data_IF_151293251252
#
_entry.id   IF_151293251252
#
_cell.length_a   1.000
_cell.length_b   1.000
_cell.length_c   1.000
_cell.angle_alpha   90.00
_cell.angle_beta   90.00
_cell.angle_gamma   90.00
#
_symmetry.space_group_name_H-M   'P 1'
#
loop_
_entity.id
_entity.type
_entity.pdbx_description
1 polymer ?
#
# COMPACT_ATOMS: atom_id res chain seq x y z
N UNK A 1 29.67 56.36 -26.80
CA UNK A 1 30.33 55.38 -26.26
C UNK A 1 29.29 54.27 -26.47
N UNK A 2 28.84 53.81 -27.60
CA UNK A 2 29.68 52.71 -28.38
C UNK A 2 28.85 51.19 -28.72
N UNK A 3 28.02 51.44 -29.67
CA UNK A 3 28.12 50.01 -30.74
C UNK A 3 28.26 48.81 -29.99
N UNK A 4 27.04 48.05 -30.59
CA UNK A 4 26.98 47.67 -31.98
C UNK A 4 26.95 46.04 -31.84
N UNK A 5 26.45 45.23 -32.72
CA UNK A 5 26.43 44.02 -33.34
C UNK A 5 24.87 42.97 -32.66
N UNK A 6 24.98 42.54 -33.91
CA UNK A 6 23.60 42.03 -34.46
C UNK A 6 23.98 40.32 -35.05
N UNK A 7 23.96 39.25 -34.89
CA UNK A 7 24.56 38.20 -35.51
C UNK A 7 23.91 36.52 -34.32
N UNK A 8 22.86 36.22 -35.34
CA UNK A 8 22.55 35.58 -36.49
C UNK A 8 23.46 33.98 -36.30
N UNK A 9 22.24 33.13 -36.51
CA UNK A 9 22.17 31.79 -37.13
C UNK A 9 23.19 30.74 -36.97
N UNK A 10 22.77 29.47 -36.28
CA UNK A 10 22.72 27.76 -36.50
C UNK A 10 24.32 27.52 -36.49
N UNK A 11 24.11 26.77 -35.46
CA UNK A 11 25.50 25.02 -35.42
C UNK A 11 24.86 24.24 -34.40
N UNK A 12 25.37 22.87 -34.65
CA UNK A 12 25.77 21.74 -33.90
C UNK A 12 24.08 20.67 -33.73
N UNK A 13 23.73 20.07 -34.56
CA UNK A 13 23.54 18.93 -34.80
C UNK A 13 24.24 17.70 -33.32
N UNK A 14 23.32 17.54 -32.88
CA UNK A 14 24.14 16.23 -32.09
C UNK A 14 23.14 14.94 -32.22
N UNK A 15 23.29 14.35 -33.47
CA UNK A 15 22.41 13.04 -33.73
C UNK A 15 23.01 11.85 -32.70
N UNK A 16 21.90 11.99 -31.64
CA UNK A 16 22.53 10.87 -30.38
C UNK A 16 21.56 10.26 -31.09
N UNK A 17 22.01 9.22 -31.85
CA UNK A 17 22.03 7.92 -32.38
C UNK A 17 21.61 6.76 -31.38
N UNK A 18 20.36 7.00 -30.65
CA UNK A 18 19.69 6.09 -29.87
C UNK A 18 20.04 4.15 -30.64
N UNK A 19 21.18 3.84 -30.03
CA UNK A 19 21.46 2.54 -30.52
C UNK A 19 20.45 1.49 -29.77
N UNK A 20 19.71 0.74 -31.19
CA UNK A 20 18.75 0.05 -30.14
C UNK A 20 18.96 -1.03 -28.92
N UNK A 21 17.93 -0.25 -27.97
CA UNK A 21 17.47 -0.90 -26.49
C UNK A 21 17.74 -2.34 -26.74
N UNK A 22 18.53 -3.42 -25.62
CA UNK A 22 18.69 -4.23 -25.67
C UNK A 22 17.29 -4.70 -26.03
N UNK A 23 17.31 -5.80 -27.09
CA UNK A 23 15.99 -6.12 -26.97
C UNK A 23 15.15 -6.57 -25.59
N UNK A 24 14.03 -6.01 -25.72
CA UNK A 24 13.47 -6.48 -24.04
C UNK A 24 13.12 -7.93 -24.06
N UNK A 25 13.60 -8.80 -23.16
CA UNK A 25 13.34 -10.19 -22.64
C UNK A 25 12.39 -10.45 -23.43
N UNK A 26 11.88 -11.54 -23.88
CA UNK A 26 10.63 -12.06 -24.16
C UNK A 26 9.52 -12.12 -22.73
N UNK A 27 8.65 -11.68 -22.74
CA UNK A 27 7.39 -12.31 -21.58
C UNK A 27 7.26 -12.82 -21.11
N UNK A 28 6.83 -13.60 -20.28
CA UNK A 28 6.24 -14.87 -19.88
C UNK A 28 5.29 -15.71 -20.40
N UNK A 29 4.56 -14.87 -21.04
CA UNK A 29 3.24 -15.54 -21.63
C UNK A 29 3.91 -16.13 -23.01
N UNK A 30 4.89 -15.15 -23.68
CA UNK A 30 5.36 -15.64 -24.96
C UNK A 30 6.64 -16.85 -24.68
N UNK A 31 7.16 -17.29 -23.26
CA UNK A 31 7.90 -18.24 -23.00
C UNK A 31 6.89 -19.31 -22.67
N UNK A 32 5.96 -19.08 -21.84
CA UNK A 32 4.98 -20.21 -21.99
C UNK A 32 4.26 -20.90 -23.37
N UNK A 33 4.01 -19.59 -24.47
CA UNK A 33 3.61 -20.31 -25.87
C UNK A 33 4.45 -20.94 -25.92
N UNK A 34 6.20 -20.70 -25.83
CA UNK A 34 7.10 -21.28 -26.83
C UNK A 34 7.55 -22.67 -26.17
N UNK A 35 7.26 -22.85 -25.07
CA UNK A 35 7.41 -24.16 -24.52
C UNK A 35 6.55 -24.94 -24.54
N UNK A 36 5.02 -24.68 -24.60
CA UNK A 36 3.85 -25.33 -25.53
C UNK A 36 4.15 -25.94 -26.93
N UNK A 37 4.39 -24.46 -27.76
CA UNK A 37 4.56 -25.43 -28.80
C UNK A 37 5.96 -26.25 -29.26
N UNK A 38 6.56 -26.29 -28.43
CA UNK A 38 8.01 -26.63 -28.52
C UNK A 38 7.78 -28.10 -27.86
N UNK A 39 6.74 -28.51 -26.72
CA UNK A 39 5.83 -29.58 -26.16
C UNK A 39 5.31 -30.43 -27.55
N UNK A 40 4.53 -29.78 -28.36
CA UNK A 40 3.82 -30.37 -29.61
C UNK A 40 4.52 -30.89 -30.16
N UNK A 41 5.47 -30.16 -30.89
CA UNK A 41 6.56 -30.20 -31.67
C UNK A 41 7.11 -31.88 -31.45
N UNK A 42 7.91 -32.10 -30.00
CA UNK A 42 8.59 -33.44 -29.20
C UNK A 42 7.40 -34.47 -29.48
N UNK A 43 6.31 -34.09 -28.72
CA UNK A 43 5.12 -35.22 -29.01
C UNK A 43 4.84 -35.42 -30.43
N UNK A 44 4.90 -34.91 -31.52
CA UNK A 44 4.64 -35.11 -32.94
C UNK A 44 5.64 -36.11 -33.03
N UNK A 45 6.98 -35.60 -32.91
CA UNK A 45 8.32 -36.38 -33.53
C UNK A 45 9.00 -37.76 -32.15
N UNK A 46 7.45 -37.97 -31.78
CA UNK A 46 8.00 -38.97 -30.78
C UNK A 46 7.06 -40.17 -31.42
N UNK A 47 5.90 -39.43 -31.42
CA UNK A 47 4.80 -39.92 -32.44
C UNK A 47 4.78 -40.18 -33.52
N UNK A 48 5.68 -40.58 -34.40
CA UNK A 48 5.97 -40.11 -36.00
C UNK A 48 5.43 -41.57 -36.67
N UNK A 49 5.14 -41.07 -38.22
CA UNK A 49 4.11 -41.53 -38.84
C UNK A 49 5.38 -43.46 -39.33
N UNK A 50 6.39 -43.52 -39.38
CA UNK A 50 7.13 -44.28 -39.41
C UNK A 50 6.80 -45.76 -38.36
N UNK A 51 6.94 -44.88 -37.08
CA UNK A 51 6.58 -46.19 -35.87
C UNK A 51 5.04 -45.72 -35.63
N UNK A 52 4.24 -45.06 -36.13
CA UNK A 52 3.02 -45.91 -36.23
C UNK A 52 2.60 -46.83 -37.48
N UNK A 53 2.87 -46.40 -38.58
CA UNK A 53 3.11 -47.70 -39.91
C UNK A 53 3.44 -49.20 -39.09
N UNK A 54 5.07 -48.93 -38.29
CA UNK A 54 5.27 -49.92 -37.71
C UNK A 54 4.30 -51.25 -36.92
N UNK A 55 3.77 -50.32 -36.06
CA UNK A 55 3.12 -51.04 -35.42
C UNK A 55 1.48 -51.73 -36.07
N UNK A 56 1.31 -51.10 -37.01
CA UNK A 56 -0.23 -51.43 -38.20
C UNK A 56 0.32 -51.89 -39.33
N UNK A 57 1.26 -52.32 -39.41
CA UNK A 57 2.08 -53.41 -40.52
C UNK A 57 1.24 -54.09 -41.34
N UNK A 58 0.07 -54.89 -40.56
CA UNK A 58 -1.01 -55.99 -41.62
C UNK A 58 -1.75 -54.80 -42.18
N UNK A 59 -2.08 -53.71 -41.68
CA UNK A 59 -3.57 -52.91 -42.02
C UNK A 59 -3.14 -52.02 -43.48
N UNK A 60 -1.24 -51.32 -42.90
CA UNK A 60 -0.65 -50.54 -44.03
C UNK A 60 -0.25 -51.42 -45.35
N UNK A 61 -0.21 -52.40 -45.22
CA UNK A 61 0.07 -53.53 -46.31
C UNK A 61 -1.34 -53.50 -47.28
N UNK A 62 -2.28 -53.49 -47.16
CA UNK A 62 -3.38 -53.71 -47.08
C UNK A 62 -3.90 -52.07 -47.84
N UNK A 63 -4.03 -51.49 -46.83
CA UNK A 63 -4.21 -50.04 -47.41
C UNK A 63 -3.52 -48.90 -46.98
N UNK A 64 -2.51 -48.55 -48.10
CA UNK A 64 -1.36 -47.44 -47.31
C UNK A 64 -2.10 -46.01 -47.57
N UNK A 65 -2.83 -45.56 -48.62
CA UNK A 65 -3.32 -44.43 -48.19
C UNK A 65 -4.57 -43.77 -46.92
N UNK A 66 -4.96 -44.83 -46.65
CA UNK A 66 -6.30 -44.85 -45.87
C UNK A 66 -5.55 -44.68 -44.29
N UNK A 67 -4.27 -45.37 -44.26
CA UNK A 67 -3.57 -45.73 -43.04
C UNK A 67 -2.99 -44.35 -42.77
N UNK A 68 -2.26 -43.63 -43.68
CA UNK A 68 -1.95 -42.22 -43.71
C UNK A 68 -2.88 -40.98 -43.39
N UNK A 69 -4.07 -41.12 -43.90
CA UNK A 69 -5.26 -40.55 -44.05
C UNK A 69 -5.44 -40.36 -42.79
N UNK A 70 -5.64 -41.51 -42.09
CA UNK A 70 -6.01 -41.97 -40.24
C UNK A 70 -5.05 -41.16 -39.54
N UNK A 71 -3.48 -41.42 -39.79
CA UNK A 71 -2.48 -40.89 -38.84
C UNK A 71 -2.75 -39.21 -38.80
N UNK A 72 -2.82 -38.35 -40.26
CA UNK A 72 -2.37 -36.99 -40.11
C UNK A 72 -4.27 -36.96 -39.30
N UNK A 73 -5.51 -37.24 -39.76
CA UNK A 73 -6.22 -37.08 -38.99
C UNK A 73 -5.73 -37.01 -37.42
N UNK A 74 -4.99 -37.91 -36.47
CA UNK A 74 -4.39 -38.17 -35.24
C UNK A 74 -4.01 -37.35 -35.40
N UNK A 75 -3.11 -37.17 -35.80
CA UNK A 75 -1.65 -35.61 -34.86
C UNK A 75 -2.76 -34.42 -34.91
N UNK A 76 -3.45 -34.22 -36.06
CA UNK A 76 -4.30 -33.12 -36.15
C UNK A 76 -4.90 -32.64 -35.27
N UNK A 77 -5.90 -33.80 -34.96
CA UNK A 77 -6.66 -33.61 -34.03
C UNK A 77 -5.75 -33.43 -32.50
N UNK A 78 -5.13 -34.26 -32.28
CA UNK A 78 -4.91 -34.46 -30.73
C UNK A 78 -3.50 -32.69 -30.65
N UNK A 79 -2.94 -32.12 -31.85
CA UNK A 79 -2.45 -31.12 -31.26
C UNK A 79 -3.68 -29.74 -31.28
N UNK A 80 -4.67 -29.66 -32.56
CA UNK A 80 -6.00 -29.35 -31.76
C UNK A 80 -6.23 -28.92 -30.93
N UNK A 81 -6.60 -30.03 -30.42
CA UNK A 81 -7.37 -31.17 -28.88
C UNK A 81 -6.48 -30.23 -27.61
N UNK A 82 -5.35 -30.61 -27.58
CA UNK A 82 -4.08 -30.24 -26.47
C UNK A 82 -3.76 -28.75 -26.24
N UNK A 83 -3.61 -27.59 -27.59
CA UNK A 83 -3.60 -26.68 -27.88
C UNK A 83 -5.21 -25.80 -27.51
N UNK A 84 -6.33 -26.12 -27.76
CA UNK A 84 -7.46 -25.77 -27.51
C UNK A 84 -7.65 -25.76 -25.75
N UNK A 85 -7.36 -27.07 -25.55
CA UNK A 85 -7.66 -27.32 -23.86
C UNK A 85 -6.40 -26.39 -23.01
N UNK A 86 -5.26 -26.29 -23.50
CA UNK A 86 -4.33 -25.13 -22.83
C UNK A 86 -4.78 -23.79 -23.14
N UNK A 87 -5.54 -23.52 -24.45
CA UNK A 87 -5.98 -21.81 -24.25
C UNK A 87 -7.01 -22.11 -22.99
N UNK A 88 -7.98 -23.19 -23.44
CA UNK A 88 -8.89 -22.94 -22.52
C UNK A 88 -8.53 -22.38 -20.86
N UNK A 89 -7.54 -23.43 -20.14
CA UNK A 89 -6.64 -23.17 -19.03
C UNK A 89 -6.35 -21.72 -18.92
N UNK A 90 -5.56 -21.30 -19.97
CA UNK A 90 -4.60 -20.34 -20.15
C UNK A 90 -6.21 -19.33 -19.86
N UNK A 91 -6.96 -19.21 -20.27
CA UNK A 91 -8.34 -18.05 -20.38
C UNK A 91 -8.92 -18.27 -19.00
N UNK A 92 -9.06 -19.39 -18.82
CA UNK A 92 -9.86 -19.54 -17.44
C UNK A 92 -8.74 -19.11 -16.07
N UNK A 93 -7.73 -19.42 -15.95
CA UNK A 93 -7.01 -18.55 -15.10
C UNK A 93 -6.51 -17.18 -15.30
N UNK A 94 -7.04 -16.31 -16.52
CA UNK A 94 -6.87 -15.15 -16.83
C UNK A 94 -5.11 -15.22 -16.95
N UNK A 95 -4.25 -15.80 -17.45
CA UNK A 95 -2.96 -16.27 -16.85
C UNK A 95 -2.00 -14.90 -17.74
N UNK A 96 -2.80 -14.49 -18.88
CA UNK A 96 -2.26 -13.72 -20.01
C UNK A 96 -1.94 -11.74 -18.67
N UNK A 97 -2.79 -12.14 -17.96
CA UNK A 97 -3.02 -10.65 -17.21
C UNK A 97 -2.27 -10.90 -16.37
N UNK A 98 -1.92 -12.18 -15.29
CA UNK A 98 -1.02 -12.46 -14.49
C UNK A 98 0.16 -12.59 -15.02
N UNK A 99 0.73 -13.13 -15.95
CA UNK A 99 1.99 -13.03 -16.57
C UNK A 99 2.55 -11.68 -16.60
N UNK A 100 2.08 -10.82 -17.51
CA UNK A 100 1.77 -9.49 -17.46
C UNK A 100 2.05 -8.38 -16.21
N UNK A 101 1.51 -9.07 -15.46
CA UNK A 101 1.06 -8.43 -13.68
C UNK A 101 2.30 -9.05 -13.31
N UNK A 102 3.29 -9.81 -13.29
CA UNK A 102 4.19 -10.60 -12.61
C UNK A 102 5.24 -9.58 -13.41
N UNK A 103 5.75 -9.91 -14.73
CA UNK A 103 6.51 -9.17 -15.66
C UNK A 103 6.30 -7.36 -15.02
N UNK A 104 5.84 -6.94 -14.73
CA UNK A 104 5.42 -5.71 -14.20
C UNK A 104 6.04 -5.54 -12.51
N UNK A 105 5.83 -6.15 -11.83
CA UNK A 105 6.06 -6.28 -10.02
C UNK A 105 7.68 -6.58 -10.26
N UNK A 106 8.56 -7.82 -11.07
CA UNK A 106 9.81 -7.94 -11.25
C UNK A 106 10.53 -6.81 -11.87
N UNK A 107 10.26 -6.24 -12.74
CA UNK A 107 10.25 -4.81 -13.55
C UNK A 107 10.52 -4.08 -12.57
N UNK A 108 9.51 -3.38 -11.47
CA UNK A 108 9.35 -2.57 -10.40
C UNK A 108 10.38 -3.20 -8.97
N UNK A 109 10.99 -4.42 -9.73
CA UNK A 109 11.70 -4.94 -8.30
C UNK A 109 12.71 -4.86 -8.65
N UNK A 110 13.55 -4.31 -9.88
CA UNK A 110 14.85 -5.10 -10.26
C UNK A 110 16.15 -4.19 -9.51
N UNK A 111 15.75 -3.20 -8.83
CA UNK A 111 16.82 -2.06 -7.98
C UNK A 111 17.23 -3.14 -6.90
N UNK A 112 16.44 -4.16 -6.42
CA UNK A 112 16.34 -4.74 -4.85
C UNK A 112 17.40 -6.01 -5.03
N UNK A 113 18.51 -6.10 -4.99
CA UNK A 113 19.45 -7.47 -4.69
C UNK A 113 19.28 -7.85 -3.69
N UNK A 114 18.71 -7.18 -2.38
CA UNK A 114 18.57 -8.07 -1.40
C UNK A 114 17.20 -8.98 -1.62
N UNK A 115 17.57 -10.35 -0.39
CA UNK A 115 16.45 -11.05 -0.35
C UNK A 115 15.35 -10.60 -0.18
N UNK A 116 14.24 -10.93 -0.60
CA UNK A 116 12.79 -10.04 -0.48
C UNK A 116 12.15 -10.98 0.92
N UNK A 117 11.53 -10.81 1.39
CA UNK A 117 10.86 -11.20 2.89
C UNK A 117 10.38 -12.39 2.48
N UNK A 118 10.30 -13.80 3.59
CA UNK A 118 8.88 -14.63 3.02
C UNK A 118 8.57 -15.22 4.22
N UNK A 119 6.88 -15.34 3.83
CA UNK A 119 6.52 -15.85 5.04
C UNK A 119 7.34 -17.20 5.66
N UNK A 120 7.40 -16.77 7.41
CA UNK A 120 8.06 -17.33 8.17
C UNK A 120 7.56 -18.86 8.59
N UNK A 121 6.56 -18.87 8.49
CA UNK A 121 5.39 -19.73 8.60
C UNK A 121 4.72 -20.12 10.13
N UNK A 122 5.01 -18.53 11.16
CA UNK A 122 4.55 -18.49 12.23
C UNK A 122 3.42 -16.70 11.83
N UNK A 123 2.11 -17.32 11.98
CA UNK A 123 1.05 -16.53 11.56
C UNK A 123 1.52 -14.98 12.12
N UNK A 124 1.63 -14.79 13.45
CA UNK A 124 1.69 -14.17 14.48
C UNK A 124 3.00 -12.98 13.86
N UNK A 125 4.00 -13.43 13.80
CA UNK A 125 5.03 -12.84 13.28
C UNK A 125 5.05 -12.24 11.86
N UNK A 126 3.98 -12.92 10.93
CA UNK A 126 3.93 -12.84 9.33
C UNK A 126 2.94 -11.14 9.38
N UNK A 127 1.44 -11.57 11.00
CA UNK A 127 0.89 -10.44 10.23
C UNK A 127 1.08 -9.22 11.07
N UNK A 128 2.15 -9.29 12.11
CA UNK A 128 2.71 -8.34 12.87
C UNK A 128 3.13 -6.72 12.14
N UNK A 129 3.68 -7.20 10.40
CA UNK A 129 4.57 -6.32 9.69
C UNK A 129 3.28 -5.68 9.43
N UNK A 130 2.30 -6.41 8.26
CA UNK A 130 0.62 -5.67 7.93
C UNK A 130 0.32 -4.91 9.17
N UNK A 131 -0.06 -5.18 10.02
CA UNK A 131 -0.67 -4.48 11.37
C UNK A 131 0.17 -2.89 11.67
N UNK A 132 1.14 -3.37 11.77
CA UNK A 132 1.94 -1.91 12.19
C UNK A 132 2.03 -0.50 11.75
N UNK A 133 2.29 -0.39 10.79
CA UNK A 133 1.63 0.93 10.34
C UNK A 133 0.44 1.39 10.44
N UNK A 134 -0.71 0.85 10.86
CA UNK A 134 -2.18 1.06 11.37
C UNK A 134 -2.08 1.33 12.95
N UNK A 135 -1.11 0.29 13.95
CA UNK A 135 -1.03 0.61 15.15
C UNK A 135 -0.11 2.09 15.50
N UNK A 136 1.15 1.81 14.61
CA UNK A 136 1.86 3.25 13.94
C UNK A 136 0.72 4.39 14.44
N UNK A 137 0.01 4.51 13.56
CA UNK A 137 -1.59 5.60 13.47
C UNK A 137 -2.11 5.53 14.50
N UNK A 138 -2.61 4.73 14.81
CA UNK A 138 -3.32 5.08 16.42
C UNK A 138 -2.80 5.52 17.48
N UNK A 139 -1.51 4.76 17.61
CA UNK A 139 -0.25 5.63 18.26
C UNK A 139 -0.40 7.04 19.01
N UNK A 140 -0.13 7.18 17.72
CA UNK A 140 0.06 8.88 17.52
C UNK A 140 -1.15 9.41 17.18
N UNK A 141 -1.68 9.12 17.10
CA UNK A 141 -3.44 9.82 17.30
C UNK A 141 -3.95 9.57 18.84
N UNK A 142 -4.05 8.85 19.45
CA UNK A 142 -4.24 9.12 21.12
C UNK A 142 -2.70 9.46 21.67
N UNK A 143 -1.47 9.68 21.42
CA UNK A 143 -0.76 10.64 22.38
C UNK A 143 -1.35 12.03 21.85
N UNK A 144 -1.53 12.47 20.61
CA UNK A 144 -2.33 14.08 20.06
C UNK A 144 -3.22 14.16 21.17
N UNK A 145 -4.24 13.43 21.09
CA UNK A 145 -5.47 14.08 22.02
C UNK A 145 -5.19 13.64 23.74
N UNK A 146 -4.48 12.98 24.27
CA UNK A 146 -4.15 13.04 25.37
C UNK A 146 -3.47 14.57 25.41
N UNK A 147 -2.22 14.52 25.14
CA UNK A 147 -1.50 15.96 24.90
C UNK A 147 -2.52 17.27 25.11
N UNK A 148 -3.24 16.63 24.21
CA UNK A 148 -4.59 18.18 24.01
C UNK A 148 -5.57 17.88 25.54
N UNK A 149 -5.60 16.91 25.82
CA UNK A 149 -6.54 16.80 27.27
C UNK A 149 -5.60 17.35 28.04
N UNK A 150 -4.45 16.97 28.15
CA UNK A 150 -3.68 17.26 29.41
C UNK A 150 -2.93 18.91 29.59
N UNK A 151 -3.41 19.90 28.01
CA UNK A 151 -3.03 21.26 28.52
C UNK A 151 -3.90 21.50 28.65
N UNK A 152 -5.19 21.35 28.03
CA UNK A 152 -6.97 21.97 28.61
C UNK A 152 -6.90 21.60 30.03
N UNK A 153 -6.48 20.10 30.81
CA UNK A 153 -6.93 20.33 32.07
C UNK A 153 -5.40 21.17 32.74
N UNK A 154 -4.56 21.41 32.07
CA UNK A 154 -3.35 22.48 32.75
C UNK A 154 -3.99 24.26 33.22
N UNK A 155 -5.07 24.06 32.08
CA UNK A 155 -4.60 25.15 31.91
C UNK A 155 -6.65 25.26 32.78
N UNK A 156 -7.36 24.81 32.69
CA UNK A 156 -8.38 24.31 34.08
C UNK A 156 -8.09 24.65 35.37
N UNK A 157 -6.98 23.81 35.61
CA UNK A 157 -6.31 23.93 37.06
C UNK A 157 -5.69 25.42 37.63
N UNK A 158 -5.24 25.94 36.72
CA UNK A 158 -5.06 27.35 36.67
C UNK A 158 -6.02 27.79 36.92
N UNK A 159 -6.78 27.99 36.10
CA UNK A 159 -8.45 29.15 35.98
C UNK A 159 -8.89 28.38 37.80
N UNK A 160 -9.26 27.12 38.05
CA UNK A 160 -9.38 27.18 39.50
C UNK A 160 -8.65 27.49 40.17
N UNK A 161 -7.33 27.56 40.75
CA UNK A 161 -6.49 27.98 41.44
C UNK A 161 -6.95 29.55 41.31
N UNK A 162 -6.26 30.43 40.18
CA UNK A 162 -7.03 31.64 40.53
C UNK A 162 -8.08 32.29 41.00
N UNK A 163 -9.28 31.50 40.68
CA UNK A 163 -10.60 31.47 41.04
C UNK A 163 -10.46 31.28 42.99
N UNK A 164 -9.97 30.19 43.29
CA UNK A 164 -10.06 30.19 44.73
C UNK A 164 -9.39 31.24 45.09
N UNK A 165 -8.02 31.93 44.85
CA UNK A 165 -7.57 32.93 45.05
C UNK A 165 -8.54 34.14 45.37
N UNK A 166 -9.09 34.36 43.97
CA UNK A 166 -10.12 35.75 44.75
C UNK A 166 -11.31 35.50 45.33
N UNK A 167 -11.97 34.29 45.60
CA UNK A 167 -13.03 33.98 46.23
C UNK A 167 -11.89 34.24 47.77
N UNK A 168 -10.80 33.80 48.13
CA UNK A 168 -10.22 34.36 49.41
C UNK A 168 -9.72 35.64 49.79
N UNK A 169 -10.13 36.33 48.71
CA UNK A 169 -9.78 37.69 48.59
C UNK A 169 -10.76 38.56 49.29
N UNK A 170 -11.91 37.74 48.39
CA UNK A 170 -13.58 38.84 48.75
C UNK A 170 -14.04 38.41 50.17
N UNK A 171 -13.58 37.16 50.52
CA UNK A 171 -13.64 36.85 51.83
C UNK A 171 -13.53 37.40 53.25
N UNK A 172 -11.84 37.71 52.53
CA UNK A 172 -11.11 38.63 53.68
C UNK A 172 -11.81 39.88 53.97
N UNK A 173 -12.19 40.67 52.39
CA UNK A 173 -12.97 41.87 52.56
C UNK A 173 -14.54 41.89 52.95
N UNK A 174 -14.93 40.93 52.80
CA UNK A 174 -16.15 40.88 53.71
C UNK A 174 -16.25 40.94 54.98
N UNK A 175 -15.49 40.26 55.55
CA UNK A 175 -14.95 39.97 56.95
C UNK A 175 -14.75 41.43 57.50
N UNK A 176 -13.76 41.76 56.75
CA UNK A 176 -12.96 43.12 57.13
C UNK A 176 -14.09 44.40 57.58
N UNK A 177 -15.44 43.96 56.61
CA UNK A 177 -16.36 44.83 56.48
C UNK A 177 -17.20 44.46 57.43
N UNK A 178 -17.82 43.80 57.73
CA UNK A 178 -18.76 43.03 58.74
C UNK A 178 -17.75 43.82 60.01
N UNK A 179 -16.75 43.38 60.52
CA UNK A 179 -16.06 43.94 61.48
C UNK A 179 -15.97 45.34 61.81
N UNK A 180 -16.10 45.84 60.64
CA UNK A 180 -16.05 47.32 60.71
C UNK A 180 -17.44 48.23 60.85
N UNK A 181 -18.43 47.44 60.60
CA UNK A 181 -19.76 47.66 61.18
C UNK A 181 -20.13 47.50 62.30
N UNK A 182 -19.25 46.44 62.53
CA UNK A 182 -19.88 45.81 64.57
C UNK A 182 -19.10 46.95 65.29
N UNK A 183 -17.88 47.31 64.83
CA UNK A 183 -17.50 48.83 66.07
C UNK A 183 -18.42 49.94 65.77
N UNK A 184 -18.33 50.11 64.38
CA UNK A 184 -19.77 51.36 64.31
C UNK A 184 -20.97 51.20 65.31
N UNK A 185 -21.28 49.93 65.26
CA UNK A 185 -22.88 49.37 66.05
C UNK A 185 -22.12 49.22 67.18
N UNK A 186 -21.06 49.25 67.91
CA UNK A 186 -20.53 49.13 69.70
C UNK A 186 -20.51 50.81 69.99
N UNK A 187 -19.64 51.28 69.45
CA UNK A 187 -19.71 53.02 69.42
C UNK A 187 -21.21 53.59 69.46
N UNK A 188 -22.04 53.60 68.63
CA UNK A 188 -23.28 54.26 68.62
C UNK A 188 -23.88 53.73 69.88
N UNK A 189 -23.90 52.20 70.34
CA UNK A 189 -24.39 51.71 71.79
C UNK A 189 -24.03 52.30 72.99
N UNK A 190 -22.43 52.61 72.48
CA UNK A 190 -21.54 52.98 73.63
C UNK A 190 -22.53 54.92 73.96
N UNK A 191 -22.38 55.46 72.95
CA UNK A 191 -22.88 56.95 73.00
C UNK A 191 -24.22 56.38 73.45
N UNK A 192 -25.30 56.12 72.81
CA UNK A 192 -26.68 56.07 73.52
C UNK A 192 -26.91 55.77 75.07
N UNK A 193 -25.76 54.80 75.53
CA UNK A 193 -26.01 54.83 76.96
C UNK A 193 -24.96 55.98 77.48
N UNK A 194 -24.51 56.73 76.70
CA UNK A 194 -23.53 58.07 77.45
C UNK A 194 -25.23 58.94 77.43
N UNK A 195 -25.82 59.34 76.53
CA UNK A 195 -27.57 59.89 76.31
C UNK A 195 -28.30 59.42 77.49
N UNK A 196 -27.94 58.12 77.88
CA UNK A 196 -29.47 57.59 79.14
C UNK A 196 -28.69 57.87 80.28
N UNK A 197 -28.79 59.18 80.79
CA UNK A 197 -28.60 59.04 82.28
C UNK A 197 -29.77 58.44 83.47
N UNK A 198 -29.02 57.82 84.46
CA UNK A 198 -30.20 57.34 84.92
C UNK A 198 -31.23 57.82 85.64
N UNK A 199 -32.19 57.38 86.06
CA UNK A 199 -33.36 57.64 86.41
C UNK A 199 -33.62 56.36 88.03
#
# INVERSE_FOLDING_TARGET
HGDGGAGGAEGGGADGGAGPAPAAAPGRAQVFSTVVDTFLEKLVAAASYQRFVNCYRCFYKLQPQLTRSIYDQFISQLQASVKEEIQEVKNEGNLEELFSSLDKIVEEAKDREEPAWRPSGIPEQDVRSALLPYLLKHRTHLRRALRDKQQRNGAAAEAVLTGRDRIAELQQLIQARQQAWQAISKEQRELIMTFQEPQ
#
